data_IF_377879669064
#
_entry.id   IF_377879669064
#
_cell.length_a   1.000
_cell.length_b   1.000
_cell.length_c   1.000
_cell.angle_alpha   90.00
_cell.angle_beta   90.00
_cell.angle_gamma   90.00
#
_symmetry.space_group_name_H-M   'P 1'
#
loop_
_entity.id
_entity.type
_entity.pdbx_description
1 polymer ?
#
# COMPACT_ATOMS: atom_id res chain seq x y z
N UNK A 1 0.64 -9.08 1.45
CA UNK A 1 -1.00 -9.07 1.16
C UNK A 1 -0.85 -7.47 -0.10
N UNK A 2 -0.07 -7.83 -0.98
CA UNK A 2 0.23 -6.32 -1.59
C UNK A 2 -0.88 -6.41 -2.93
N UNK A 3 -1.54 -7.62 -3.15
CA UNK A 3 -2.38 -8.07 -4.42
C UNK A 3 -2.12 -7.15 -5.55
N UNK A 4 -2.90 -6.31 -6.23
CA UNK A 4 -2.50 -5.65 -7.66
C UNK A 4 -1.38 -4.87 -7.30
N UNK A 5 -0.96 -4.38 -6.38
CA UNK A 5 0.11 -3.62 -6.18
C UNK A 5 0.00 -2.16 -5.79
N UNK A 6 -1.59 -1.72 -5.39
CA UNK A 6 -1.95 -0.41 -4.94
C UNK A 6 -1.17 0.13 -4.33
N UNK A 7 -1.43 -0.13 -3.03
CA UNK A 7 0.02 0.67 -2.43
C UNK A 7 1.44 1.01 -2.02
N UNK A 8 2.30 -0.66 -2.36
CA UNK A 8 3.35 -0.17 -2.95
C UNK A 8 3.61 1.06 -4.09
N UNK A 9 2.70 0.92 -5.08
CA UNK A 9 2.94 1.85 -6.41
C UNK A 9 2.36 3.37 -5.88
N UNK A 10 1.27 3.29 -5.32
CA UNK A 10 0.95 5.00 -4.26
C UNK A 10 2.11 5.19 -3.40
N UNK A 11 2.86 4.26 -2.78
CA UNK A 11 3.66 4.96 -1.68
C UNK A 11 4.89 4.99 -2.55
N UNK A 12 5.48 4.65 -3.99
CA UNK A 12 6.32 5.14 -4.42
C UNK A 12 5.82 6.94 -5.80
N UNK A 13 4.44 6.80 -5.47
CA UNK A 13 4.69 8.34 -6.49
C UNK A 13 4.68 8.94 -5.41
N UNK A 14 4.09 8.68 -4.26
CA UNK A 14 4.15 9.71 -3.32
C UNK A 14 5.56 10.03 -2.77
N UNK A 15 6.61 9.32 -2.61
CA UNK A 15 8.17 9.20 -2.41
C UNK A 15 8.64 9.81 -3.21
N UNK A 16 8.51 9.62 -4.38
CA UNK A 16 9.13 10.46 -5.48
C UNK A 16 8.56 12.00 -5.97
N UNK A 17 7.30 12.19 -5.20
CA UNK A 17 6.40 13.51 -5.13
C UNK A 17 5.85 13.43 -7.28
N UNK A 18 5.69 12.40 -7.68
CA UNK A 18 5.23 12.21 -8.85
C UNK A 18 3.46 12.77 -8.42
N UNK A 19 3.23 13.20 -9.53
CA UNK A 19 1.93 14.03 -9.46
C UNK A 19 0.68 12.56 -9.76
N UNK A 20 -0.38 12.55 -8.75
CA UNK A 20 -1.37 11.15 -9.44
C UNK A 20 -1.99 11.75 -10.56
N UNK A 21 -2.44 12.68 -10.94
CA UNK A 21 -2.70 13.25 -12.30
C UNK A 21 -2.19 12.95 -13.51
N UNK A 22 -0.72 13.15 -13.58
CA UNK A 22 0.47 12.79 -14.27
C UNK A 22 -0.14 12.04 -15.93
N UNK A 23 0.01 10.88 -15.80
CA UNK A 23 -0.41 10.00 -16.79
C UNK A 23 -2.15 9.32 -16.99
N UNK A 24 -3.05 10.83 -16.95
CA UNK A 24 -4.18 10.85 -17.03
C UNK A 24 -4.53 11.91 -17.82
N UNK A 25 -5.84 11.85 -18.43
CA UNK A 25 -6.51 13.34 -18.85
C UNK A 25 -7.89 13.94 -17.67
N UNK A 26 -8.12 14.77 -17.81
CA UNK A 26 -9.01 15.54 -17.24
C UNK A 26 -10.04 16.21 -18.14
N UNK A 27 -11.70 16.19 -17.95
CA UNK A 27 -12.25 16.27 -18.98
C UNK A 27 -12.64 17.94 -18.75
N UNK A 28 -12.12 18.39 -17.93
CA UNK A 28 -11.52 20.32 -18.12
C UNK A 28 -10.94 21.03 -19.26
N UNK A 29 -9.89 19.77 -19.38
CA UNK A 29 -8.59 20.11 -20.31
C UNK A 29 -9.15 20.58 -21.96
N UNK A 30 -10.41 19.88 -21.94
CA UNK A 30 -11.41 19.89 -23.45
C UNK A 30 -12.04 21.19 -23.60
N UNK A 31 -12.56 22.04 -22.29
CA UNK A 31 -13.57 23.28 -22.20
C UNK A 31 -12.80 24.67 -22.63
N UNK A 32 -13.78 24.87 -23.78
CA UNK A 32 -13.09 26.12 -24.72
C UNK A 32 -12.87 27.32 -24.22
N UNK A 33 -13.33 27.37 -22.74
CA UNK A 33 -13.74 28.92 -22.38
C UNK A 33 -12.65 29.18 -20.99
N UNK A 34 -11.44 27.62 -21.09
CA UNK A 34 -10.59 27.12 -20.21
C UNK A 34 -9.03 27.45 -21.35
N UNK A 35 -8.25 28.42 -21.03
CA UNK A 35 -6.78 28.29 -21.32
C UNK A 35 -6.17 27.17 -21.72
N UNK A 36 -6.11 26.53 -22.38
CA UNK A 36 -4.82 25.45 -22.83
C UNK A 36 -3.44 25.60 -21.96
N UNK A 37 -2.75 26.60 -21.66
CA UNK A 37 -2.00 26.88 -21.21
C UNK A 37 -1.37 26.60 -19.82
N UNK A 38 -2.77 27.05 -18.98
CA UNK A 38 -3.05 26.86 -17.73
C UNK A 38 -2.72 24.98 -17.50
N UNK A 39 -2.82 24.04 -18.54
CA UNK A 39 -3.01 22.86 -17.94
C UNK A 39 -1.38 22.36 -18.78
N UNK A 40 -1.12 23.01 -19.36
CA UNK A 40 0.50 22.93 -19.78
C UNK A 40 1.28 23.16 -18.90
N UNK A 41 1.17 24.52 -18.55
CA UNK A 41 1.90 25.13 -17.09
C UNK A 41 1.94 24.12 -16.06
N UNK A 42 0.58 23.70 -15.90
CA UNK A 42 0.74 22.49 -14.47
C UNK A 42 1.11 21.13 -14.90
N UNK A 43 0.90 20.44 -15.95
CA UNK A 43 2.04 19.30 -16.57
C UNK A 43 3.24 19.79 -16.33
N UNK A 44 3.96 20.74 -16.76
CA UNK A 44 5.29 21.16 -16.59
C UNK A 44 5.56 21.36 -14.76
N UNK A 45 5.15 22.19 -14.80
CA UNK A 45 5.31 22.12 -12.75
C UNK A 45 5.32 20.51 -12.10
N UNK A 46 4.53 19.90 -12.65
CA UNK A 46 4.34 18.46 -12.04
C UNK A 46 5.45 17.41 -12.40
N UNK A 47 6.14 17.47 -14.03
CA UNK A 47 7.39 17.11 -14.41
C UNK A 47 8.40 17.56 -13.03
N UNK A 48 8.40 19.16 -13.32
CA UNK A 48 9.64 19.58 -12.57
C UNK A 48 9.79 19.36 -10.68
N UNK A 49 8.79 19.13 -10.15
CA UNK A 49 8.64 18.97 -8.52
C UNK A 49 8.94 17.09 -8.53
N UNK A 50 8.40 16.49 -9.75
CA UNK A 50 8.94 15.11 -9.86
C UNK A 50 10.37 14.54 -9.16
N UNK A 51 10.28 13.81 -8.41
CA UNK A 51 11.97 13.52 -7.46
C UNK A 51 12.41 12.08 -8.45
N UNK A 52 12.97 12.16 -9.33
CA UNK A 52 13.13 10.71 -9.88
C UNK A 52 13.89 10.06 -9.68
N UNK A 53 14.81 10.62 -8.94
CA UNK A 53 16.63 10.46 -8.39
C UNK A 53 16.62 9.73 -7.09
N UNK A 54 14.76 10.43 -6.06
CA UNK A 54 14.61 9.75 -5.06
C UNK A 54 15.16 7.89 -4.41
N UNK A 55 16.27 7.55 -4.32
CA UNK A 55 16.03 5.89 -3.74
C UNK A 55 14.64 5.69 -2.82
N UNK A 56 13.92 4.54 -3.42
CA UNK A 56 12.91 3.72 -2.69
C UNK A 56 13.41 2.51 -2.10
N UNK A 57 13.11 2.01 -1.14
CA UNK A 57 12.97 0.45 -0.85
C UNK A 57 11.93 0.33 -0.21
N UNK A 58 11.28 -0.15 -1.72
CA UNK A 58 9.51 -0.80 -1.71
C UNK A 58 9.39 -1.81 -1.96
N UNK A 59 9.04 -2.98 -0.93
CA UNK A 59 8.76 -4.59 -0.92
C UNK A 59 6.98 -4.45 -0.70
N UNK A 60 6.51 -5.38 -2.07
CA UNK A 60 5.32 -6.00 -2.83
C UNK A 60 5.56 -7.29 -2.20
N UNK A 61 4.79 -7.88 -1.44
CA UNK A 61 4.82 -9.54 -1.57
C UNK A 61 2.95 -9.97 -1.36
N UNK A 62 2.93 -11.27 -2.16
CA UNK A 62 1.58 -11.69 -1.66
C UNK A 62 1.97 -12.97 -1.95
N UNK A 63 0.75 -14.17 -2.05
CA UNK A 63 1.08 -15.88 -1.58
C UNK A 63 0.40 -15.77 -3.79
N UNK A 64 -0.54 -15.07 -3.61
CA UNK A 64 -0.76 -15.60 -5.19
C UNK A 64 -0.06 -14.56 -5.97
N UNK A 65 0.94 -15.65 -6.97
CA UNK A 65 1.66 -15.58 -8.05
C UNK A 65 1.17 -14.78 -8.93
N UNK A 66 -0.43 -14.99 -9.27
CA UNK A 66 -1.07 -13.89 -10.73
C UNK A 66 -1.41 -13.12 -10.15
N UNK A 67 -1.47 -12.52 -8.60
CA UNK A 67 -1.54 -10.77 -8.44
C UNK A 67 -0.11 -10.21 -8.31
N UNK A 68 1.16 -11.05 -7.97
CA UNK A 68 1.99 -10.86 -8.16
C UNK A 68 2.89 -10.12 -9.30
N UNK A 69 2.07 -10.98 -10.25
CA UNK A 69 2.07 -10.60 -11.87
C UNK A 69 1.67 -9.50 -12.06
N UNK A 70 0.41 -8.88 -11.84
CA UNK A 70 -0.75 -7.86 -12.07
C UNK A 70 0.09 -6.49 -11.62
N UNK A 71 0.74 -6.98 -10.21
CA UNK A 71 1.66 -6.00 -9.52
C UNK A 71 2.60 -5.16 -10.23
N UNK A 72 3.56 -6.14 -11.11
CA UNK A 72 4.62 -5.84 -11.40
C UNK A 72 4.08 -5.36 -13.47
N UNK A 73 3.26 -5.95 -14.07
CA UNK A 73 2.25 -5.29 -14.84
C UNK A 73 2.12 -3.93 -14.38
N UNK A 74 1.27 -3.48 -13.65
CA UNK A 74 0.56 -2.10 -13.21
C UNK A 74 1.98 -1.29 -12.73
N UNK A 75 2.84 -1.72 -11.78
CA UNK A 75 4.06 -0.94 -11.43
C UNK A 75 4.79 -0.30 -12.69
N UNK A 76 4.98 -1.21 -13.77
CA UNK A 76 5.58 -1.07 -15.32
C UNK A 76 4.41 0.03 -15.83
N UNK A 77 3.56 -0.07 -16.13
CA UNK A 77 2.38 1.01 -16.61
C UNK A 77 2.67 2.33 -15.89
N UNK A 78 2.42 2.45 -14.53
CA UNK A 78 2.50 3.29 -14.08
C UNK A 78 4.40 4.38 -13.80
N UNK A 79 5.25 3.54 -14.73
CA UNK A 79 6.62 4.42 -14.15
C UNK A 79 7.58 3.73 -13.45
N UNK A 80 6.87 2.54 -12.48
CA UNK A 80 7.89 2.19 -11.46
C UNK A 80 8.09 0.65 -11.35
N UNK A 81 8.30 0.15 -12.72
CA UNK A 81 8.87 -0.82 -12.60
C UNK A 81 9.96 -1.76 -12.03
N UNK A 82 11.26 -0.90 -12.00
CA UNK A 82 12.68 -1.31 -11.63
C UNK A 82 12.73 -0.56 -10.09
N UNK A 83 11.69 0.36 -9.38
CA UNK A 83 11.70 0.98 -8.17
C UNK A 83 10.90 -0.01 -7.31
N UNK A 84 9.82 -0.57 -7.46
CA UNK A 84 9.28 -1.36 -6.52
C UNK A 84 9.56 -3.09 -6.68
N UNK A 85 9.97 -3.55 -5.31
CA UNK A 85 10.59 -5.24 -5.49
C UNK A 85 9.17 -5.84 -5.23
N UNK A 86 8.54 -6.51 -6.22
CA UNK A 86 7.83 -7.31 -5.82
C UNK A 86 7.80 -8.91 -5.85
N UNK A 87 7.20 -9.72 -4.96
CA UNK A 87 7.98 -11.23 -4.53
C UNK A 87 6.52 -11.91 -3.74
N UNK A 88 6.74 -12.86 -4.69
CA UNK A 88 5.57 -14.27 -4.26
C UNK A 88 6.17 -14.75 -2.74
N UNK A 89 5.62 -14.49 -1.83
CA UNK A 89 6.14 -14.76 -0.58
C UNK A 89 4.39 -15.00 0.53
N UNK A 90 4.75 -15.47 1.36
CA UNK A 90 3.76 -15.66 2.68
C UNK A 90 4.31 -14.47 3.59
N UNK A 91 3.04 -13.81 4.74
CA UNK A 91 3.38 -12.17 5.15
C UNK A 91 4.38 -12.96 5.85
N UNK A 92 3.94 -14.37 6.80
CA UNK A 92 4.61 -14.70 7.76
C UNK A 92 6.03 -15.11 7.52
N UNK A 93 6.92 -15.23 6.31
CA UNK A 93 7.75 -15.76 6.00
C UNK A 93 8.90 -14.25 5.79
N UNK A 94 8.03 -13.05 6.37
CA UNK A 94 8.89 -11.79 6.26
C UNK A 94 9.60 -11.74 7.14
N UNK A 95 11.01 -11.81 6.34
CA UNK A 95 12.73 -11.28 8.04
C UNK A 95 13.35 -10.52 7.01
N UNK A 96 13.95 -9.55 7.98
CA UNK A 96 14.48 -8.17 6.78
C UNK A 96 15.85 -8.23 8.34
N UNK A 97 17.13 -7.59 7.89
CA UNK A 97 18.06 -6.92 8.83
C UNK A 97 18.18 -5.28 9.12
N UNK A 98 17.12 -5.10 8.58
CA UNK A 98 16.61 -3.34 8.25
C UNK A 98 16.30 -2.61 9.96
N UNK A 99 16.08 -1.93 9.71
CA UNK A 99 15.35 -0.94 10.78
C UNK A 99 14.72 0.20 10.63
N UNK A 100 13.76 0.63 11.47
CA UNK A 100 12.90 1.87 11.56
C UNK A 100 12.46 1.51 9.97
N UNK A 101 11.43 0.89 9.69
CA UNK A 101 10.63 0.29 8.17
C UNK A 101 9.18 0.22 8.37
N UNK A 102 8.36 0.76 7.84
CA UNK A 102 7.12 0.60 7.74
C UNK A 102 6.21 -0.53 7.18
N UNK A 103 5.48 -1.25 7.64
CA UNK A 103 4.89 -2.27 7.08
C UNK A 103 3.54 -1.66 7.16
N UNK A 104 2.83 -1.82 5.58
CA UNK A 104 1.38 -1.25 5.31
C UNK A 104 0.73 -2.47 4.46
N UNK A 105 -0.37 -3.04 5.12
CA UNK A 105 -1.39 -3.99 4.40
C UNK A 105 -2.73 -3.49 4.32
N UNK A 106 -3.37 -4.18 3.77
CA UNK A 106 -4.73 -4.32 3.49
C UNK A 106 -5.39 -5.51 3.35
N UNK A 107 -5.72 -6.61 4.58
CA UNK A 107 -5.39 -8.13 4.03
C UNK A 107 -7.11 -8.84 3.49
N UNK A 108 -7.32 -9.56 3.16
CA UNK A 108 -8.65 -9.69 2.61
C UNK A 108 -9.52 -9.22 3.86
N UNK A 109 -10.78 -9.19 3.87
CA UNK A 109 -11.81 -9.06 4.51
C UNK A 109 -12.77 -10.12 5.39
N UNK A 110 -12.48 -11.47 4.83
CA UNK A 110 -13.22 -12.71 4.98
C UNK A 110 -14.54 -12.86 4.59
N UNK A 111 -15.07 -12.55 3.45
CA UNK A 111 -16.38 -12.98 3.32
C UNK A 111 -16.80 -14.11 3.27
N UNK A 112 -15.53 -15.19 3.04
CA UNK A 112 -16.48 -16.80 2.86
C UNK A 112 -15.83 -17.24 3.47
N UNK A 113 -16.59 -18.40 4.29
CA UNK A 113 -16.42 -18.85 5.90
C UNK A 113 -15.39 -19.54 5.87
N UNK A 114 -14.51 -19.99 4.82
CA UNK A 114 -13.10 -20.68 5.42
C UNK A 114 -11.94 -19.69 5.25
N UNK A 115 -11.94 -18.58 4.87
CA UNK A 115 -10.96 -17.76 4.51
C UNK A 115 -11.20 -16.94 5.71
N UNK A 116 -12.08 -16.66 6.90
CA UNK A 116 -11.49 -15.92 7.92
C UNK A 116 -10.46 -16.55 8.80
N UNK A 117 -11.16 -18.23 9.22
CA UNK A 117 -9.80 -18.42 10.10
C UNK A 117 -8.28 -18.94 9.88
N UNK A 118 -8.20 -18.43 8.26
CA UNK A 118 -7.22 -18.31 7.89
C UNK A 118 -6.33 -17.10 7.81
N UNK A 119 -7.40 -15.92 7.50
CA UNK A 119 -7.08 -14.85 8.00
C UNK A 119 -6.15 -14.13 9.34
N UNK A 120 -7.73 -14.69 10.33
CA UNK A 120 -7.11 -14.66 11.78
C UNK A 120 -5.67 -15.59 12.01
N UNK A 121 -5.59 -16.49 11.74
CA UNK A 121 -3.85 -16.96 11.88
C UNK A 121 -2.76 -16.47 11.47
N UNK A 122 -2.60 -15.68 10.08
CA UNK A 122 -2.31 -14.90 9.75
C UNK A 122 -1.58 -13.78 10.29
N UNK A 123 -2.76 -13.02 11.08
CA UNK A 123 -2.79 -12.32 11.65
C UNK A 123 -2.18 -12.28 12.81
N UNK A 124 -2.18 -13.59 13.73
CA UNK A 124 -2.07 -13.92 14.99
C UNK A 124 -0.14 -13.99 14.57
N UNK A 125 0.05 -14.81 13.33
CA UNK A 125 1.84 -15.44 13.22
C UNK A 125 2.40 -13.54 12.88
N UNK A 126 2.00 -12.58 12.17
CA UNK A 126 2.42 -11.54 11.93
C UNK A 126 2.19 -11.10 13.44
N UNK A 127 1.37 -11.17 13.77
CA UNK A 127 2.09 -10.49 15.22
C UNK A 127 3.08 -10.71 16.15
N UNK A 128 3.28 -12.06 15.77
CA UNK A 128 4.24 -12.52 16.81
C UNK A 128 5.63 -12.65 16.14
N UNK A 129 5.76 -12.03 14.76
CA UNK A 129 6.81 -12.02 14.14
C UNK A 129 7.58 -10.93 14.52
N UNK A 130 6.33 -9.54 14.45
CA UNK A 130 6.47 -8.41 14.44
C UNK A 130 7.24 -8.17 15.90
N UNK A 131 7.27 -8.78 17.27
CA UNK A 131 7.85 -8.73 18.66
C UNK A 131 9.31 -8.63 17.79
N UNK A 132 10.12 -9.40 17.07
CA UNK A 132 11.15 -8.97 16.64
C UNK A 132 11.53 -7.99 15.77
N UNK A 133 10.81 -7.32 15.49
CA UNK A 133 10.84 -5.93 15.07
C UNK A 133 10.35 -4.56 15.31
N UNK A 134 11.22 -4.39 16.35
CA UNK A 134 10.50 -3.23 17.64
C UNK A 134 10.18 -1.97 16.87
N UNK A 135 11.12 -1.43 15.95
CA UNK A 135 11.22 -0.33 15.47
C UNK A 135 10.76 -0.27 14.16
N UNK A 136 9.76 -1.24 13.56
CA UNK A 136 9.30 -1.24 12.75
C UNK A 136 7.46 -0.67 13.52
N UNK A 137 7.00 -0.03 12.63
CA UNK A 137 5.77 0.65 12.37
C UNK A 137 4.83 -0.33 11.17
N UNK A 138 3.53 -0.64 11.96
CA UNK A 138 2.52 -1.53 11.40
C UNK A 138 1.44 -1.14 11.07
N UNK A 139 1.12 -0.62 9.76
CA UNK A 139 -0.49 0.07 9.85
C UNK A 139 -1.46 -1.12 8.95
N UNK A 140 -2.09 -1.50 9.67
CA UNK A 140 -3.29 -2.58 9.18
C UNK A 140 -4.49 -1.84 9.16
N UNK A 141 -5.33 -2.32 7.43
CA UNK A 141 -6.73 -1.88 7.34
C UNK A 141 -7.40 -2.90 7.73
N UNK A 142 -8.23 -3.19 8.47
CA UNK A 142 -9.17 -4.34 8.97
C UNK A 142 -10.91 -3.86 8.89
N UNK A 143 -11.51 -4.87 8.81
CA UNK A 143 -13.02 -5.25 9.06
C UNK A 143 -13.16 -5.72 10.95
N UNK A 144 -12.12 -6.23 10.91
CA UNK A 144 -12.21 -7.21 12.17
C UNK A 144 -12.18 -6.69 13.58
N UNK A 145 -12.92 -7.03 14.53
CA UNK A 145 -13.31 -5.89 15.58
C UNK A 145 -12.45 -6.83 16.83
N UNK A 146 -12.11 -7.92 16.19
CA UNK A 146 -11.12 -8.64 17.50
C UNK A 146 -10.03 -8.54 16.70
N UNK A 147 -9.28 -7.77 16.10
CA UNK A 147 -7.98 -7.41 15.62
C UNK A 147 -7.24 -7.48 16.32
N UNK A 148 -7.29 -6.36 17.00
CA UNK A 148 -5.67 -6.37 18.70
C UNK A 148 -5.86 -7.83 18.94
N UNK A 149 -6.47 -8.39 19.58
CA UNK A 149 -6.46 -9.65 20.02
C UNK A 149 -6.05 -10.49 19.38
N UNK A 150 -6.21 -10.86 17.99
CA UNK A 150 -5.40 -11.19 17.43
C UNK A 150 -4.17 -11.18 17.19
N UNK A 151 -3.57 -9.99 16.73
CA UNK A 151 -2.82 -9.57 16.66
C UNK A 151 -1.88 -9.00 17.87
N UNK A 152 -2.67 -9.54 18.94
CA UNK A 152 -1.70 -9.61 20.44
C UNK A 152 -0.65 -8.31 20.89
N UNK A 153 -1.32 -7.40 20.36
CA UNK A 153 -1.03 -6.03 20.66
C UNK A 153 -1.54 -4.68 20.76
N UNK A 154 -1.87 -3.86 21.41
CA UNK A 154 -2.89 -3.18 21.44
C UNK A 154 -2.50 -1.61 20.72
N UNK A 155 -3.38 -1.31 19.49
CA UNK A 155 -2.96 -0.34 18.49
C UNK A 155 -3.05 0.95 19.38
N UNK A 156 -1.72 1.38 19.16
CA UNK A 156 -1.37 3.21 19.40
C UNK A 156 -2.24 4.29 18.83
N UNK A 157 -2.85 3.55 17.97
CA UNK A 157 -3.84 4.42 17.43
C UNK A 157 -4.79 3.62 16.21
N UNK A 158 -6.05 3.92 16.46
CA UNK A 158 -7.12 3.26 15.70
C UNK A 158 -8.07 4.18 15.10
N UNK A 159 -7.88 4.47 14.11
CA UNK A 159 -9.19 5.47 12.78
C UNK A 159 -9.69 4.51 11.89
N UNK A 160 -11.19 5.21 12.62
CA UNK A 160 -11.99 4.12 11.47
C UNK A 160 -11.90 4.99 10.28
N UNK A 161 -12.22 3.92 9.51
CA UNK A 161 -12.26 4.33 7.59
C UNK A 161 -13.83 3.39 7.03
N UNK A 162 -13.71 3.74 6.02
CA UNK A 162 -14.55 2.95 5.05
C UNK A 162 -13.64 2.24 3.51
N UNK A 163 -14.27 1.74 3.14
CA UNK A 163 -13.61 0.79 1.96
C UNK A 163 -15.07 0.53 1.35
N UNK A 164 -15.51 1.15 0.07
CA UNK A 164 -16.85 1.19 -0.20
C UNK A 164 -18.22 1.19 1.01
N UNK A 165 -19.05 0.10 0.89
CA UNK A 165 -19.69 -0.02 1.85
C UNK A 165 -19.40 -0.25 3.50
N UNK A 166 -18.44 -1.17 3.38
CA UNK A 166 -17.61 -1.93 4.39
C UNK A 166 -17.04 -1.06 4.98
N UNK A 167 -17.50 -0.92 6.57
CA UNK A 167 -16.74 0.13 7.54
C UNK A 167 -15.39 -0.61 7.90
N UNK A 168 -14.44 -0.14 8.19
CA UNK A 168 -13.16 -0.54 8.31
C UNK A 168 -12.64 0.21 9.58
N UNK A 169 -11.13 -0.18 10.36
CA UNK A 169 -10.43 0.45 11.25
C UNK A 169 -8.98 0.29 10.67
N UNK A 170 -8.50 1.40 10.33
CA UNK A 170 -7.03 1.37 9.97
C UNK A 170 -6.01 1.76 11.68
N UNK A 171 -5.78 0.33 11.97
CA UNK A 171 -4.48 0.09 13.12
C UNK A 171 -3.50 0.60 12.71
N UNK A 172 -2.72 1.65 13.89
CA UNK A 172 -1.73 1.66 13.90
C UNK A 172 -0.38 1.47 15.35
N UNK A 173 -0.03 0.91 14.69
CA UNK A 173 1.11 0.11 15.82
C UNK A 173 2.52 1.21 15.49
N UNK A 174 2.91 1.99 16.35
CA UNK A 174 4.30 2.57 16.37
C UNK A 174 5.48 1.86 16.79
N UNK A 175 6.66 1.51 16.26
CA UNK A 175 8.02 0.95 16.24
C UNK A 175 8.62 2.31 17.54
#
# INVERSE_FOLDING_TARGET
FCGSGTIPIEAAMIGQNIAPGYNRDFISEQWDWMDKKIWDDARIEAEDLANYDQPLDILGTDIDHRMIKIAKENALEAGFGDLITFKQMQATDFTTDLTDGVIISNPPYGERIGEMEEIERVIRELGKIMKNYPTWSVYMLSSMSNFEQLYGKKATKKRKLYNGFIRTDFYQFWG
#
